data_IF_622524215559
#
_entry.id   IF_622524215559
#
_cell.length_a   1.000
_cell.length_b   1.000
_cell.length_c   1.000
_cell.angle_alpha   90.00
_cell.angle_beta   90.00
_cell.angle_gamma   90.00
#
_symmetry.space_group_name_H-M   'P 1'
#
loop_
_entity.id
_entity.type
_entity.pdbx_description
1 polymer ?
#
# COMPACT_ATOMS: atom_id res chain seq x y z
N UNK A 1 -4.84 -6.25 6.35
CA UNK A 1 -3.52 -6.11 6.76
C UNK A 1 -2.51 -5.52 5.39
N UNK A 2 -2.65 -5.63 4.43
CA UNK A 2 -1.94 -5.10 3.30
C UNK A 2 -3.22 -4.45 2.09
N UNK A 3 -4.55 -4.58 2.18
CA UNK A 3 -5.50 -4.03 1.56
C UNK A 3 -5.96 -2.69 2.37
N UNK A 4 -5.80 -2.92 3.76
CA UNK A 4 -6.01 -1.29 5.03
C UNK A 4 -4.88 -0.71 4.48
N UNK A 5 -3.71 -1.34 4.55
CA UNK A 5 -2.25 -0.22 4.25
C UNK A 5 -2.54 0.78 2.56
N UNK A 6 -2.92 -0.51 1.78
CA UNK A 6 -3.17 0.24 0.51
C UNK A 6 -4.06 1.36 0.63
N UNK A 7 -5.51 0.88 1.11
CA UNK A 7 -6.83 2.34 1.44
C UNK A 7 -6.55 3.28 2.17
N UNK A 8 -5.17 3.12 3.10
CA UNK A 8 -5.01 4.34 4.35
C UNK A 8 -3.68 5.15 3.28
N UNK A 9 -3.01 4.57 2.74
CA UNK A 9 -2.34 5.60 1.97
C UNK A 9 -3.18 5.98 0.83
N UNK A 10 -3.76 5.53 -0.21
CA UNK A 10 -5.26 6.40 -0.84
C UNK A 10 -5.65 7.66 -0.54
N UNK A 11 -6.48 7.23 1.13
CA UNK A 11 -7.06 7.74 1.56
C UNK A 11 -6.36 9.27 2.12
N UNK A 12 -5.00 9.39 2.50
CA UNK A 12 -4.04 10.40 2.91
C UNK A 12 -3.73 10.29 1.83
N UNK A 13 -3.57 10.56 0.42
CA UNK A 13 -2.94 11.16 -0.88
C UNK A 13 -4.47 12.03 -1.09
N UNK A 14 -5.60 11.14 -1.21
CA UNK A 14 -6.95 12.19 -1.09
C UNK A 14 -6.80 13.49 -0.95
N UNK A 15 -6.76 13.03 1.11
CA UNK A 15 -6.67 14.63 1.74
C UNK A 15 -5.25 14.94 1.66
N UNK A 16 -4.60 15.13 0.64
CA UNK A 16 -3.06 16.30 0.23
C UNK A 16 -2.29 15.86 2.10
N UNK A 17 -2.16 14.53 2.56
CA UNK A 17 -1.52 14.12 3.28
C UNK A 17 -0.55 13.30 3.18
N UNK A 18 0.56 13.82 3.60
CA UNK A 18 1.79 12.73 3.66
C UNK A 18 0.93 10.85 4.26
N UNK A 19 1.11 9.95 3.16
CA UNK A 19 0.92 8.79 3.71
C UNK A 19 2.32 7.89 4.51
N UNK A 20 1.80 7.00 5.88
CA UNK A 20 2.51 6.11 6.14
C UNK A 20 3.54 5.49 5.42
N UNK A 21 4.90 5.81 5.86
CA UNK A 21 6.26 5.14 4.95
C UNK A 21 6.15 3.69 5.05
N UNK A 22 5.35 3.16 6.32
CA UNK A 22 5.05 1.52 6.27
C UNK A 22 3.65 1.58 4.93
N UNK A 23 2.72 1.93 5.48
CA UNK A 23 1.28 2.10 4.00
C UNK A 23 1.99 2.27 3.03
N UNK A 24 3.03 3.00 2.40
CA UNK A 24 3.73 3.37 1.08
C UNK A 24 4.66 1.58 1.04
N UNK A 25 5.28 1.21 1.59
CA UNK A 25 5.71 0.20 1.71
C UNK A 25 5.13 -0.93 1.65
N UNK A 26 4.42 -1.49 1.98
CA UNK A 26 3.45 -2.39 2.08
C UNK A 26 2.18 -2.25 1.04
N UNK A 27 2.06 -0.84 0.10
CA UNK A 27 1.14 -0.88 -0.99
C UNK A 27 2.17 -0.59 -2.03
N UNK A 28 3.65 -1.03 -2.04
CA UNK A 28 5.16 -1.38 -2.49
C UNK A 28 5.15 -2.52 -2.98
N UNK A 29 4.99 -3.40 -1.86
CA UNK A 29 5.06 -4.71 -1.72
C UNK A 29 3.78 -5.39 -2.13
N UNK A 30 2.60 -5.23 -2.19
CA UNK A 30 1.03 -5.32 -2.83
C UNK A 30 1.43 -5.84 -4.14
N UNK A 31 1.88 -5.26 -4.96
CA UNK A 31 2.09 -4.98 -6.20
C UNK A 31 2.95 -6.37 -6.75
N UNK A 32 4.14 -6.20 -5.98
CA UNK A 32 5.15 -7.36 -6.41
C UNK A 32 4.72 -8.40 -5.71
N UNK A 33 3.87 -9.16 -4.66
CA UNK A 33 3.52 -9.92 -3.52
C UNK A 33 2.21 -10.84 -4.58
N UNK A 34 1.70 -10.12 -5.61
CA UNK A 34 0.53 -10.54 -6.09
C UNK A 34 1.26 -11.59 -7.19
N UNK A 35 2.17 -10.72 -7.48
CA UNK A 35 3.13 -11.52 -8.82
C UNK A 35 4.18 -12.52 -8.45
N UNK A 36 4.75 -12.28 -6.88
CA UNK A 36 5.51 -13.30 -6.65
C UNK A 36 4.76 -14.83 -6.11
N UNK A 37 3.38 -14.69 -6.09
CA UNK A 37 2.57 -15.65 -5.65
C UNK A 37 2.00 -16.21 -6.79
N UNK A 38 3.11 -16.40 -8.20
CA UNK A 38 3.36 -16.90 -8.95
C UNK A 38 4.28 -18.08 -9.56
N UNK A 39 4.40 -18.60 -8.65
CA UNK A 39 5.41 -20.11 -8.56
C UNK A 39 4.14 -21.50 -8.34
#
# INVERSE_FOLDING_TARGET
MVRDAVRRKESAEDKEKKPFVIDKLLAKLAGPAGKADKV
#
